data_IF_796685289389
#
_entry.id   IF_796685289389
#
_cell.length_a   1.000
_cell.length_b   1.000
_cell.length_c   1.000
_cell.angle_alpha   90.00
_cell.angle_beta   90.00
_cell.angle_gamma   90.00
#
_symmetry.space_group_name_H-M   'P 1'
#
loop_
_entity.id
_entity.type
_entity.pdbx_description
1 polymer ?
#
# COMPACT_ATOMS: atom_id res chain seq x y z
N UNK A 1 -20.01 0.20 -4.80
CA UNK A 1 -18.96 -0.75 -3.37
C UNK A 1 -19.03 0.10 -2.00
N UNK A 2 -18.83 1.06 -1.88
CA UNK A 2 -19.52 1.75 -0.13
C UNK A 2 -20.91 1.14 0.38
N UNK A 3 -21.17 1.12 -0.55
CA UNK A 3 -22.83 0.59 0.06
C UNK A 3 -23.76 -0.77 0.28
N UNK A 4 -22.21 -1.20 -0.41
CA UNK A 4 -22.55 -2.44 -0.37
C UNK A 4 -22.20 -3.02 0.73
N UNK A 5 -21.06 -2.34 1.23
CA UNK A 5 -20.04 -2.89 2.61
C UNK A 5 -20.97 -2.47 3.57
N UNK A 6 -21.59 -1.24 3.29
CA UNK A 6 -22.21 -0.59 4.63
C UNK A 6 -23.81 -1.56 5.02
N UNK A 7 -24.29 -2.27 4.23
CA UNK A 7 -25.30 -2.84 3.92
C UNK A 7 -24.87 -4.51 4.83
N UNK A 8 -23.61 -4.57 3.91
CA UNK A 8 -22.89 -6.39 4.50
C UNK A 8 -23.00 -6.33 5.84
N UNK A 9 -22.09 -4.45 6.65
CA UNK A 9 -21.56 -4.68 7.91
C UNK A 9 -22.87 -4.42 8.98
N UNK A 10 -24.23 -4.11 8.86
CA UNK A 10 -25.19 -3.73 9.39
C UNK A 10 -25.92 -5.39 9.26
N UNK A 11 -25.82 -6.06 8.95
CA UNK A 11 -26.26 -7.34 8.62
C UNK A 11 -25.27 -8.47 9.40
N UNK A 12 -24.18 -8.56 9.19
CA UNK A 12 -23.12 -9.55 9.14
C UNK A 12 -22.06 -9.04 10.23
N UNK A 13 -21.70 -7.62 10.64
CA UNK A 13 -21.09 -7.85 11.28
C UNK A 13 -21.31 -7.45 12.79
N UNK A 14 -20.15 -8.30 13.75
CA UNK A 14 -20.13 -7.98 15.27
C UNK A 14 -19.18 -7.23 15.74
N UNK A 15 -19.54 -6.64 16.99
CA UNK A 15 -18.20 -6.19 17.78
C UNK A 15 -16.95 -7.05 17.97
N UNK A 16 -15.62 -6.60 17.24
CA UNK A 16 -14.68 -6.82 17.86
C UNK A 16 -13.68 -6.56 19.11
N UNK A 17 -12.70 -7.03 19.68
CA UNK A 17 -11.42 -6.82 19.64
C UNK A 17 -10.32 -5.68 18.63
N UNK A 18 -10.11 -4.80 18.76
CA UNK A 18 -8.71 -3.87 18.57
C UNK A 18 -7.47 -4.03 19.52
N UNK A 19 -6.84 -4.49 19.16
CA UNK A 19 -5.38 -4.51 20.46
C UNK A 19 -4.90 -3.67 20.04
N UNK A 20 -4.59 -2.66 18.56
CA UNK A 20 -4.27 -1.58 18.54
C UNK A 20 -4.61 -0.62 19.46
N UNK A 21 -5.57 -0.89 19.49
CA UNK A 21 -6.91 0.49 20.07
C UNK A 21 -6.87 0.27 21.96
N UNK A 22 -7.45 -0.75 22.41
CA UNK A 22 -7.86 -1.26 23.26
C UNK A 22 -8.25 -2.92 23.29
N UNK A 23 -7.16 -3.55 24.82
CA UNK A 23 -7.66 -4.50 24.83
C UNK A 23 -9.38 -4.90 25.32
N UNK A 24 -10.08 -4.20 26.31
CA UNK A 24 -11.22 -4.31 26.55
C UNK A 24 -12.07 -3.62 26.14
N UNK A 25 -11.97 -2.56 24.97
CA UNK A 25 -13.67 -1.80 24.38
C UNK A 25 -13.47 -2.45 23.11
N UNK A 26 -14.08 -3.23 22.62
CA UNK A 26 -14.33 -3.48 21.07
C UNK A 26 -14.62 -2.61 20.47
N UNK A 27 -14.03 -2.35 19.16
CA UNK A 27 -13.98 -1.60 18.08
C UNK A 27 -15.52 -2.27 17.50
N UNK A 28 -16.58 -1.16 17.77
CA UNK A 28 -17.84 -1.38 16.96
C UNK A 28 -18.25 -1.32 15.54
N UNK A 29 -18.95 -2.05 15.11
CA UNK A 29 -19.16 -1.91 13.16
C UNK A 29 -20.05 -0.21 13.27
N UNK A 30 -20.06 0.52 13.82
CA UNK A 30 -20.71 1.79 13.78
C UNK A 30 -19.65 2.45 13.85
N UNK A 31 -18.34 2.26 14.34
CA UNK A 31 -16.88 3.05 13.73
C UNK A 31 -17.01 2.78 11.92
N UNK A 32 -17.12 1.82 11.85
CA UNK A 32 -16.70 1.36 10.08
C UNK A 32 -18.16 2.25 9.41
N UNK A 33 -19.20 2.27 9.75
CA UNK A 33 -20.14 2.57 9.46
C UNK A 33 -20.50 4.32 9.31
N UNK A 34 -19.63 4.96 9.99
CA UNK A 34 -18.95 5.93 10.70
C UNK A 34 -18.04 6.75 9.28
N UNK A 35 -16.86 6.00 9.38
CA UNK A 35 -15.87 6.00 8.34
C UNK A 35 -16.47 6.25 6.66
N UNK A 36 -17.05 4.97 6.59
CA UNK A 36 -18.16 5.16 4.80
C UNK A 36 -18.81 5.73 4.93
N UNK A 37 -20.10 6.50 5.67
CA UNK A 37 -20.41 7.48 5.39
C UNK A 37 -19.87 8.84 4.77
N UNK A 38 -18.53 9.63 5.58
CA UNK A 38 -17.54 10.07 5.38
C UNK A 38 -17.16 9.71 3.60
N UNK A 39 -16.39 8.37 3.64
CA UNK A 39 -15.70 7.87 2.42
C UNK A 39 -16.86 8.32 1.29
N UNK A 40 -18.37 8.15 1.53
CA UNK A 40 -19.60 8.54 0.23
C UNK A 40 -19.57 9.73 0.33
N UNK A 41 -19.54 10.63 0.97
CA UNK A 41 -19.54 11.63 0.97
C UNK A 41 -18.28 12.56 0.16
N UNK A 42 -17.28 11.99 0.53
CA UNK A 42 -15.92 12.67 -0.40
C UNK A 42 -15.95 11.66 -1.55
N UNK A 43 -16.44 10.38 -1.55
CA UNK A 43 -16.46 9.97 -3.02
C UNK A 43 -16.59 10.51 -4.30
N UNK A 44 -17.56 11.72 -5.03
CA UNK A 44 -17.98 11.85 -5.84
C UNK A 44 -16.84 13.48 -5.80
N UNK A 45 -16.25 13.75 -4.87
CA UNK A 45 -15.22 14.67 -5.21
C UNK A 45 -13.55 14.45 -5.44
N UNK A 46 -13.37 12.58 -5.53
CA UNK A 46 -12.27 12.18 -5.73
C UNK A 46 -11.90 11.83 -6.83
N UNK A 47 -13.14 11.88 -7.92
CA UNK A 47 -12.92 11.12 -9.22
C UNK A 47 -12.99 12.37 -10.01
N UNK A 48 -11.08 12.71 -11.23
CA UNK A 48 -11.02 13.09 -11.86
C UNK A 48 -12.44 13.65 -13.02
N UNK A 49 -12.34 15.15 -13.61
CA UNK A 49 -13.30 15.16 -14.31
C UNK A 49 -13.07 15.19 -15.80
N UNK A 50 -11.87 15.18 -16.00
CA UNK A 50 -11.21 15.07 -17.48
C UNK A 50 -11.29 13.96 -18.22
N UNK A 51 -11.43 14.18 -19.44
CA UNK A 51 -11.93 12.63 -20.63
C UNK A 51 -10.25 11.99 -20.33
N UNK A 52 -9.37 12.27 -20.01
CA UNK A 52 -8.51 11.30 -20.31
C UNK A 52 -8.24 10.14 -19.18
N UNK A 53 -8.67 10.38 -18.00
CA UNK A 53 -8.55 9.91 -16.30
C UNK A 53 -9.95 8.85 -16.69
N UNK A 54 -10.53 9.35 -17.12
CA UNK A 54 -12.36 8.56 -17.52
C UNK A 54 -12.45 7.75 -18.26
N UNK A 55 -11.61 7.88 -19.29
CA UNK A 55 -11.36 6.85 -20.54
C UNK A 55 -11.48 5.50 -19.61
N UNK A 56 -12.11 4.66 -19.98
CA UNK A 56 -12.54 3.03 -20.07
C UNK A 56 -11.09 2.16 -20.75
N UNK A 57 -10.29 1.50 -20.06
CA UNK A 57 -9.59 0.98 -20.61
C UNK A 57 -9.44 -0.31 -20.22
N UNK A 58 -8.66 -1.38 -20.54
CA UNK A 58 -8.52 -2.31 -20.62
C UNK A 58 -6.88 -2.51 -19.86
N UNK A 59 -6.83 -3.32 -18.91
CA UNK A 59 -5.10 -2.51 -18.32
C UNK A 59 -4.96 -4.64 -17.23
N UNK A 60 -3.89 -4.46 -17.59
CA UNK A 60 -3.23 -5.69 -16.78
C UNK A 60 -2.63 -5.43 -15.66
N UNK A 61 -3.73 -6.46 -14.50
CA UNK A 61 -3.78 -5.64 -13.30
C UNK A 61 -2.36 -6.47 -12.52
N UNK A 62 -1.02 -7.76 -13.12
CA UNK A 62 -0.05 -7.69 -12.06
C UNK A 62 1.21 -7.78 -13.51
N UNK A 63 1.32 -6.88 -14.30
CA UNK A 63 2.47 -6.91 -15.04
C UNK A 63 3.76 -7.36 -14.92
N UNK A 64 4.27 -8.23 -14.68
CA UNK A 64 5.74 -8.76 -14.33
C UNK A 64 6.17 -9.40 -15.10
N UNK A 65 7.70 -10.10 -15.05
CA UNK A 65 8.57 -10.73 -16.19
C UNK A 65 7.92 -11.46 -16.83
N UNK A 66 7.45 -12.57 -15.30
CA UNK A 66 7.14 -14.03 -15.36
C UNK A 66 5.78 -14.32 -16.28
N UNK A 67 5.09 -12.93 -16.39
CA UNK A 67 3.69 -13.29 -16.97
C UNK A 67 4.02 -12.52 -18.64
N UNK A 68 5.36 -12.31 -19.19
CA UNK A 68 5.87 -12.51 -20.21
C UNK A 68 6.39 -13.25 -21.28
N UNK A 69 6.04 -13.75 -22.19
CA UNK A 69 6.89 -14.96 -22.81
C UNK A 69 7.09 -14.11 -24.04
N UNK A 70 8.95 -14.66 -24.10
CA UNK A 70 9.88 -14.60 -25.34
C UNK A 70 10.34 -15.55 -26.11
N UNK A 71 10.46 -15.05 -27.28
CA UNK A 71 10.55 -15.77 -27.96
C UNK A 71 13.01 -16.01 -27.84
N UNK A 72 13.08 -17.25 -27.49
CA UNK A 72 14.46 -17.02 -27.61
C UNK A 72 15.65 -17.13 -28.25
N UNK A 73 14.85 -17.07 -29.49
CA UNK A 73 15.92 -16.79 -30.73
C UNK A 73 15.73 -15.27 -31.44
N UNK A 74 14.20 -14.91 -31.65
CA UNK A 74 13.93 -13.55 -31.92
C UNK A 74 13.71 -12.20 -30.99
N UNK A 75 14.05 -12.65 -29.85
CA UNK A 75 13.02 -11.72 -28.68
C UNK A 75 12.03 -11.21 -28.59
N UNK A 76 10.96 -11.76 -29.66
CA UNK A 76 9.97 -10.83 -29.72
C UNK A 76 9.02 -11.64 -28.57
N UNK A 77 8.28 -10.51 -28.20
CA UNK A 77 7.02 -10.73 -26.75
C UNK A 77 5.86 -12.07 -27.90
N UNK A 78 6.29 -13.11 -27.22
CA UNK A 78 5.26 -14.08 -28.08
C UNK A 78 3.56 -14.36 -27.25
N UNK A 79 3.76 -14.18 -25.97
CA UNK A 79 2.25 -14.11 -24.85
C UNK A 79 2.35 -13.28 -23.56
N UNK A 80 1.20 -12.31 -23.41
CA UNK A 80 1.24 -12.01 -22.13
C UNK A 80 -0.03 -12.99 -21.30
N UNK A 81 -0.05 -13.26 -20.53
CA UNK A 81 -0.54 -14.19 -19.71
C UNK A 81 -0.89 -13.48 -18.49
N UNK A 82 -2.18 -14.22 -17.73
CA UNK A 82 -2.28 -13.92 -16.55
C UNK A 82 -2.86 -12.72 -16.20
N UNK A 83 -4.19 -12.62 -17.02
CA UNK A 83 -5.10 -11.89 -16.66
C UNK A 83 -6.49 -11.91 -16.04
N UNK A 84 -6.45 -12.64 -15.15
CA UNK A 84 -6.95 -12.83 -14.08
C UNK A 84 -7.39 -11.74 -13.31
N UNK A 85 -8.30 -11.50 -13.00
CA UNK A 85 -8.75 -9.78 -12.53
C UNK A 85 -8.54 -8.63 -13.29
N UNK A 86 -7.96 -8.58 -14.85
CA UNK A 86 -7.84 -7.47 -15.83
C UNK A 86 -9.72 -6.90 -15.62
N UNK A 87 -9.87 -5.45 -15.73
CA UNK A 87 -11.22 -5.37 -15.79
C UNK A 87 -11.07 -3.80 -16.87
N UNK A 88 -11.99 -3.57 -17.44
CA UNK A 88 -12.25 -2.40 -18.60
C UNK A 88 -12.99 -1.20 -17.32
N UNK A 89 -11.98 -0.37 -17.02
CA UNK A 89 -12.45 0.49 -16.05
C UNK A 89 -11.60 1.91 -16.28
N UNK A 90 -12.20 3.32 -15.94
CA UNK A 90 -11.07 4.21 -15.82
C UNK A 90 -9.78 3.88 -15.68
N UNK A 91 -8.78 4.75 -16.42
CA UNK A 91 -8.31 4.94 -16.57
C UNK A 91 -7.37 5.73 -15.09
N UNK A 92 -8.03 6.22 -14.66
CA UNK A 92 -7.94 6.82 -13.15
C UNK A 92 -7.96 5.92 -12.07
N UNK A 93 -8.15 4.48 -12.23
CA UNK A 93 -8.23 3.28 -11.40
C UNK A 93 -7.34 2.61 -11.58
N UNK A 94 -6.41 2.47 -12.34
CA UNK A 94 -5.43 1.37 -13.33
C UNK A 94 -4.41 1.99 -13.59
N UNK A 95 -3.95 3.05 -14.24
CA UNK A 95 -3.31 3.56 -14.66
C UNK A 95 -1.51 3.55 -13.49
N UNK A 96 -0.52 3.01 -13.65
CA UNK A 96 0.18 2.24 -12.73
C UNK A 96 1.38 1.96 -13.70
N UNK A 97 2.83 2.17 -13.30
CA UNK A 97 3.96 1.72 -13.66
C UNK A 97 3.78 0.25 -13.33
N UNK A 98 3.91 -0.43 -14.21
CA UNK A 98 4.16 -2.13 -13.88
C UNK A 98 4.94 -2.26 -13.28
N UNK A 99 4.99 -3.29 -12.47
CA UNK A 99 6.24 -3.92 -11.50
C UNK A 99 7.33 -4.64 -12.50
N UNK A 100 7.56 -4.73 -13.30
CA UNK A 100 8.38 -5.56 -14.70
C UNK A 100 9.66 -4.03 -14.64
N UNK A 101 8.56 -2.73 -14.84
CA UNK A 101 9.37 -1.16 -14.77
C UNK A 101 9.73 -0.70 -13.87
N UNK A 102 8.96 -1.09 -12.57
CA UNK A 102 9.16 0.00 -10.91
C UNK A 102 9.99 -0.06 -10.77
N UNK A 103 10.57 0.92 -9.98
CA UNK A 103 11.92 1.23 -9.10
C UNK A 103 11.01 0.93 -7.62
N UNK A 104 11.34 0.48 -6.39
CA UNK A 104 11.10 -0.06 -4.97
C UNK A 104 11.14 1.08 -4.35
N UNK A 105 11.97 1.79 -4.67
CA UNK A 105 12.74 3.10 -3.89
C UNK A 105 12.08 4.10 -4.46
N UNK A 106 12.56 5.39 -3.70
CA UNK A 106 12.67 6.75 -4.38
C UNK A 106 12.98 6.60 -6.09
N UNK A 107 12.71 7.62 -6.85
CA UNK A 107 12.82 7.84 -7.96
C UNK A 107 13.44 9.42 -8.26
N UNK A 108 14.67 9.55 -8.58
CA UNK A 108 15.06 11.31 -8.80
C UNK A 108 13.93 11.93 -9.88
N UNK A 109 13.65 13.22 -9.09
CA UNK A 109 12.71 14.04 -10.29
C UNK A 109 13.20 14.76 -11.05
N UNK A 110 12.27 14.29 -12.15
CA UNK A 110 12.99 14.95 -13.44
C UNK A 110 13.55 14.03 -14.28
N UNK A 111 14.12 14.54 -15.47
CA UNK A 111 15.07 13.80 -16.41
C UNK A 111 16.09 13.64 -16.43
N UNK A 112 16.46 13.14 -15.18
CA UNK A 112 18.19 12.74 -14.87
C UNK A 112 18.24 11.39 -14.89
N UNK A 113 19.01 11.34 -16.05
CA UNK A 113 19.82 10.00 -16.34
C UNK A 113 20.78 9.47 -14.95
N UNK A 114 19.56 8.46 -14.38
CA UNK A 114 21.12 7.60 -12.69
C UNK A 114 22.06 7.67 -13.43
N UNK A 115 23.37 8.08 -12.36
CA UNK A 115 24.49 7.65 -13.12
C UNK A 115 25.46 7.21 -11.81
N UNK A 116 26.43 6.44 -11.84
CA UNK A 116 27.45 6.02 -10.50
C UNK A 116 27.80 7.09 -9.46
N UNK A 117 27.72 7.11 -7.89
CA UNK A 117 28.26 7.99 -6.98
C UNK A 117 29.66 8.33 -7.30
N UNK A 118 30.43 9.35 -6.65
CA UNK A 118 31.95 9.62 -6.83
C UNK A 118 32.61 8.25 -6.09
N UNK A 119 31.88 7.73 -5.13
CA UNK A 119 32.56 6.83 -3.81
C UNK A 119 32.18 5.43 -4.70
N UNK A 120 31.68 5.38 -5.52
CA UNK A 120 31.44 3.85 -6.41
C UNK A 120 32.72 3.07 -6.24
N UNK A 121 33.90 3.41 -6.37
CA UNK A 121 35.16 2.49 -6.37
C UNK A 121 35.36 2.45 -5.57
N UNK A 122 35.21 3.09 -3.82
CA UNK A 122 35.72 2.82 -3.00
C UNK A 122 34.24 1.90 -2.10
N UNK A 123 33.52 1.18 -2.37
CA UNK A 123 32.40 0.64 -2.01
C UNK A 123 32.81 -1.15 -2.10
N UNK A 124 32.21 -1.62 -1.34
CA UNK A 124 32.30 -3.05 -1.57
C UNK A 124 32.04 -3.96 -3.08
N UNK A 125 32.46 -4.91 -3.21
CA UNK A 125 31.88 -6.05 -4.52
C UNK A 125 30.53 -5.67 -4.39
N UNK A 126 30.10 -6.59 -3.54
CA UNK A 126 28.24 -6.91 -2.68
C UNK A 126 28.02 -5.22 -2.95
N UNK A 127 28.17 -4.31 -1.94
CA UNK A 127 27.56 -3.25 -2.34
C UNK A 127 27.92 -2.48 -3.61
N UNK A 128 28.45 -2.89 -4.66
CA UNK A 128 28.59 -2.04 -6.20
C UNK A 128 27.22 -3.04 -6.83
N UNK A 129 27.14 -4.06 -6.45
CA UNK A 129 26.33 -4.85 -7.53
C UNK A 129 24.78 -4.42 -7.11
N UNK A 130 24.88 -4.24 -5.66
CA UNK A 130 23.49 -3.99 -5.76
C UNK A 130 23.14 -2.37 -6.02
N UNK A 131 23.60 -1.35 -6.37
CA UNK A 131 23.70 0.02 -6.62
C UNK A 131 23.30 0.04 -8.25
N UNK A 132 24.62 -0.72 -8.77
CA UNK A 132 24.23 -1.42 -10.15
C UNK A 132 22.78 -1.52 -10.29
N UNK A 133 22.62 -2.53 -9.45
CA UNK A 133 20.93 -3.44 -10.01
C UNK A 133 19.50 -2.06 -9.64
N UNK A 134 20.18 -1.37 -8.63
CA UNK A 134 19.26 0.04 -8.29
C UNK A 134 19.26 1.37 -9.24
N UNK A 135 20.31 1.37 -9.92
CA UNK A 135 20.50 2.32 -10.82
C UNK A 135 19.91 1.84 -12.61
N UNK A 136 19.78 0.72 -12.78
CA UNK A 136 19.22 0.24 -13.74
C UNK A 136 18.01 -0.17 -13.55
N UNK A 137 17.18 -0.38 -12.81
CA UNK A 137 16.06 -0.42 -12.26
C UNK A 137 14.84 1.01 -12.22
N UNK A 138 15.76 2.07 -11.25
CA UNK A 138 15.60 3.42 -11.74
C UNK A 138 15.81 3.84 -13.12
N UNK A 139 16.95 3.48 -13.93
CA UNK A 139 16.57 3.78 -15.56
C UNK A 139 15.51 3.22 -15.96
N UNK A 140 15.46 1.98 -15.89
CA UNK A 140 14.40 0.86 -16.47
C UNK A 140 13.16 1.83 -16.41
N UNK A 141 12.47 2.75 -14.83
CA UNK A 141 11.02 3.15 -14.82
C UNK A 141 11.27 4.75 -15.12
N UNK A 142 12.32 5.32 -15.57
CA UNK A 142 12.81 6.47 -16.34
C UNK A 142 12.06 6.83 -17.63
N UNK A 143 12.33 5.26 -18.05
CA UNK A 143 12.88 4.62 -19.55
C UNK A 143 11.07 4.70 -20.35
N UNK A 144 10.16 4.00 -19.13
CA UNK A 144 8.76 3.49 -19.44
C UNK A 144 7.96 4.89 -19.12
N UNK A 145 8.22 5.78 -18.16
CA UNK A 145 7.47 7.36 -18.30
C UNK A 145 7.84 7.91 -19.40
N UNK A 146 9.51 8.07 -19.74
CA UNK A 146 9.65 8.70 -21.38
C UNK A 146 8.71 8.18 -22.38
N UNK A 147 8.75 6.76 -22.49
CA UNK A 147 7.90 5.81 -23.38
C UNK A 147 6.74 5.94 -23.40
N UNK A 148 5.70 6.14 -21.77
CA UNK A 148 4.29 6.62 -21.69
C UNK A 148 4.32 8.27 -22.39
N UNK A 149 5.46 9.09 -22.15
CA UNK A 149 5.06 10.76 -22.36
C UNK A 149 4.85 10.96 -23.73
N UNK A 150 5.71 10.16 -24.36
CA UNK A 150 5.98 9.67 -26.09
C UNK A 150 4.86 9.64 -26.81
N UNK A 151 4.24 8.26 -26.46
CA UNK A 151 3.69 7.89 -26.90
C UNK A 151 1.95 7.41 -26.55
N UNK A 152 2.30 8.33 -25.31
CA UNK A 152 0.41 7.44 -24.79
C UNK A 152 0.02 8.90 -24.23
N UNK A 153 -0.03 9.76 -24.31
CA UNK A 153 -0.21 11.05 -24.10
C UNK A 153 -1.67 11.23 -22.95
N UNK A 154 -2.61 10.85 -23.02
CA UNK A 154 -3.42 10.74 -22.12
C UNK A 154 -3.15 9.48 -21.32
N UNK A 155 -2.20 8.50 -20.99
CA UNK A 155 -1.60 8.19 -19.95
C UNK A 155 -0.89 8.83 -19.01
N UNK A 156 -0.22 9.66 -19.80
CA UNK A 156 1.18 10.51 -19.02
C UNK A 156 0.60 11.39 -18.20
N UNK A 157 -0.98 12.03 -18.82
CA UNK A 157 -1.58 12.94 -17.97
C UNK A 157 -2.25 12.36 -16.49
N UNK A 158 -2.70 11.28 -16.65
CA UNK A 158 -2.48 10.57 -15.16
C UNK A 158 -1.24 10.10 -14.91
N UNK A 159 -0.37 9.83 -15.47
CA UNK A 159 0.79 9.10 -14.54
C UNK A 159 1.78 10.20 -14.12
N UNK A 160 1.89 11.36 -14.38
CA UNK A 160 2.77 12.65 -13.97
C UNK A 160 2.19 12.98 -13.07
N UNK A 161 0.76 13.02 -12.26
CA UNK A 161 0.83 13.32 -11.03
C UNK A 161 0.24 11.81 -10.32
N UNK A 162 0.88 10.71 -10.33
CA UNK A 162 0.36 9.59 -9.63
C UNK A 162 0.62 9.65 -8.37
N UNK A 163 1.24 10.46 -7.49
CA UNK A 163 1.28 10.41 -5.92
C UNK A 163 -0.41 11.56 -5.63
N UNK A 164 -0.76 12.47 -6.26
CA UNK A 164 -2.13 12.93 -6.32
C UNK A 164 -3.20 11.96 -6.61
N UNK A 165 -2.85 11.28 -7.43
CA UNK A 165 -3.96 9.91 -8.34
C UNK A 165 -3.74 9.44 -7.11
N UNK A 166 -2.97 8.75 -6.87
CA UNK A 166 -2.76 7.35 -5.56
C UNK A 166 -3.45 7.89 -4.53
N UNK A 167 -3.60 8.83 -3.89
CA UNK A 167 -4.29 9.46 -2.83
C UNK A 167 -5.86 9.18 -2.78
N UNK A 168 -6.05 9.92 -4.08
CA UNK A 168 -7.53 9.95 -4.34
C UNK A 168 -8.08 8.41 -4.16
N UNK A 169 -7.53 7.40 -4.98
CA UNK A 169 -7.72 6.03 -5.30
C UNK A 169 -7.46 5.42 -4.06
N UNK A 170 -6.81 5.91 -3.30
CA UNK A 170 -6.08 4.59 -1.49
C UNK A 170 -7.75 4.20 -1.17
N UNK A 171 -8.90 5.56 -0.74
CA UNK A 171 -10.01 4.73 -0.29
C UNK A 171 -10.91 3.76 -1.03
N UNK A 172 -10.80 3.54 -1.91
CA UNK A 172 -11.60 2.67 -2.75
C UNK A 172 -11.07 1.06 -2.86
N UNK A 173 -9.65 0.78 -2.81
CA UNK A 173 -9.17 -0.03 -2.32
C UNK A 173 -9.54 -0.82 -1.10
N UNK A 174 -9.71 0.00 -0.07
CA UNK A 174 -10.09 -0.07 1.36
C UNK A 174 -11.46 -0.53 1.73
N UNK A 175 -12.31 0.11 1.12
CA UNK A 175 -13.70 0.40 0.91
C UNK A 175 -14.33 -0.90 1.42
N UNK A 176 -13.85 -2.50 0.07
CA UNK A 176 -14.20 -3.46 0.08
C UNK A 176 -13.90 -4.31 1.22
N UNK A 177 -14.65 -4.93 2.20
CA UNK A 177 -13.93 -5.85 3.01
C UNK A 177 -13.48 -4.86 4.12
N UNK A 178 -13.64 -4.06 4.47
CA UNK A 178 -12.71 -2.56 5.45
C UNK A 178 -13.30 -3.52 7.12
N UNK A 179 -14.49 -4.15 7.16
CA UNK A 179 -14.64 -4.59 8.59
C UNK A 179 -13.82 -5.98 8.19
N UNK A 180 -13.93 -6.85 7.46
CA UNK A 180 -13.47 -8.17 7.69
C UNK A 180 -12.01 -8.23 7.50
N UNK A 181 -11.09 -7.11 6.92
CA UNK A 181 -10.11 -7.51 6.47
C UNK A 181 -8.87 -6.48 7.44
N UNK A 182 -10.18 -5.80 8.88
CA UNK A 182 -9.53 -4.86 9.72
C UNK A 182 -8.69 -3.53 9.33
N UNK A 183 -9.20 -2.90 7.83
CA UNK A 183 -9.00 -2.02 7.47
C UNK A 183 -9.57 -0.97 7.92
N UNK A 184 -10.12 -0.66 8.82
CA UNK A 184 -10.11 0.59 9.44
C UNK A 184 -9.27 1.70 9.53
N UNK A 185 -8.20 1.41 10.25
CA UNK A 185 -7.13 2.06 10.49
C UNK A 185 -6.41 3.11 9.35
N UNK A 186 -6.58 1.56 8.12
CA UNK A 186 -6.19 2.22 6.94
C UNK A 186 -6.88 3.21 6.21
N UNK A 187 -8.65 2.97 6.21
CA UNK A 187 -9.27 3.65 5.65
C UNK A 187 -9.32 5.40 6.23
N UNK A 188 -9.62 5.17 7.62
CA UNK A 188 -9.69 6.09 8.13
C UNK A 188 -8.12 7.12 8.15
N UNK A 189 -6.84 6.30 7.84
CA UNK A 189 -5.57 7.01 7.60
C UNK A 189 -5.57 7.99 5.82
N UNK A 190 -6.45 6.91 5.20
CA UNK A 190 -6.36 7.35 3.91
C UNK A 190 -7.49 8.78 3.90
N UNK A 191 -8.79 8.76 4.37
CA UNK A 191 -9.66 10.02 4.30
C UNK A 191 -8.90 10.78 5.11
N UNK A 192 -8.16 10.73 6.12
CA UNK A 192 -7.48 12.31 7.18
C UNK A 192 -6.56 13.10 6.44
N UNK A 193 -6.15 12.04 5.33
CA UNK A 193 -5.02 12.50 4.51
C UNK A 193 -5.76 13.53 3.25
N UNK A 194 -7.07 12.79 2.92
CA UNK A 194 -7.45 13.49 1.83
C UNK A 194 -8.50 14.73 2.53
N UNK A 195 -9.04 15.24 4.04
CA UNK A 195 -9.50 16.38 4.65
C UNK A 195 -7.72 17.49 4.72
N UNK A 196 -6.71 17.04 5.14
CA UNK A 196 -6.17 17.51 5.43
C UNK A 196 -4.99 18.08 4.22
N UNK A 197 -5.09 17.71 3.36
CA UNK A 197 -4.48 17.91 1.72
C UNK A 197 -6.06 17.83 0.50
N UNK A 198 -7.08 18.79 1.08
CA UNK A 198 -8.14 19.17 0.49
C UNK A 198 -8.36 20.39 -0.45
N UNK A 199 -7.47 21.46 0.01
CA UNK A 199 -7.04 22.66 -0.66
C UNK A 199 -6.17 22.39 -2.06
N UNK A 200 -5.54 21.08 -2.17
CA UNK A 200 -4.54 20.71 -2.75
C UNK A 200 -5.07 19.68 -3.58
N UNK A 201 -6.14 18.76 -3.61
CA UNK A 201 -7.01 18.14 -4.46
C UNK A 201 -7.86 19.09 -5.23
N UNK A 202 -8.07 20.02 -4.38
CA UNK A 202 -9.67 20.53 -5.21
C UNK A 202 -9.04 22.43 -5.45
N UNK A 203 -7.63 22.83 -5.87
CA UNK A 203 -7.29 23.88 -5.93
C UNK A 203 -8.35 25.12 -6.39
N UNK A 204 -8.79 24.73 -7.42
CA UNK A 204 -9.82 25.13 -8.69
C UNK A 204 -11.53 25.42 -8.04
N UNK A 205 -11.51 24.64 -6.84
CA UNK A 205 -13.12 24.63 -6.10
C UNK A 205 -12.95 25.54 -4.87
N UNK A 206 -14.07 26.28 -4.52
CA UNK A 206 -14.36 26.54 -3.44
C UNK A 206 -15.11 25.97 -2.28
N UNK A 207 -15.10 24.93 -2.78
CA UNK A 207 -16.03 23.58 -2.03
C UNK A 207 -15.19 23.46 -0.49
N UNK A 208 -15.65 23.42 0.32
CA UNK A 208 -15.80 23.02 1.62
C UNK A 208 -15.14 21.96 1.38
N UNK A 209 -14.50 20.82 2.64
CA UNK A 209 -14.25 19.58 2.62
C UNK A 209 -15.64 18.82 3.05
N UNK A 210 -15.70 18.16 2.77
CA UNK A 210 -17.17 17.37 2.73
C UNK A 210 -17.10 16.37 3.63
N UNK A 211 -15.69 16.18 4.63
CA UNK A 211 -15.26 15.46 5.83
C UNK A 211 -14.63 16.16 6.55
N UNK A 212 -14.31 16.18 7.42
CA UNK A 212 -14.03 16.81 8.86
C UNK A 212 -14.02 15.42 9.87
N UNK A 213 -12.67 15.95 11.02
CA UNK A 213 -12.49 15.20 11.93
C UNK A 213 -12.46 15.80 13.07
N UNK A 214 -12.65 15.22 14.07
CA UNK A 214 -12.97 16.04 15.60
C UNK A 214 -11.42 15.50 15.66
N UNK A 215 -10.85 16.73 17.06
CA UNK A 215 -9.44 16.34 17.64
C UNK A 215 -9.37 15.14 17.94
N UNK A 216 -10.72 14.49 18.73
CA UNK A 216 -10.82 13.19 20.01
C UNK A 216 -10.17 12.26 18.54
N UNK A 217 -10.68 12.15 17.44
CA UNK A 217 -10.52 11.34 16.88
C UNK A 217 -9.59 11.26 16.39
N UNK A 218 -8.31 12.32 15.85
CA UNK A 218 -7.19 12.17 15.55
C UNK A 218 -6.06 11.94 16.36
N UNK A 219 -6.57 11.74 17.65
CA UNK A 219 -5.93 11.76 18.88
C UNK A 219 -5.85 10.45 19.05
N UNK A 220 -6.73 9.95 18.98
CA UNK A 220 -7.20 8.32 19.03
C UNK A 220 -6.80 7.60 18.12
N UNK A 221 -6.60 8.10 16.91
CA UNK A 221 -6.41 7.67 15.41
C UNK A 221 -4.57 7.66 16.02
N UNK A 222 -3.81 8.99 16.38
CA UNK A 222 -2.87 8.77 16.08
C UNK A 222 -1.80 7.84 17.67
N UNK A 223 -2.35 7.25 18.61
CA UNK A 223 -2.42 6.74 19.36
C UNK A 223 -2.36 5.20 18.90
N UNK A 224 -3.67 4.84 18.12
CA UNK A 224 -3.42 3.45 17.25
C UNK A 224 -1.88 3.88 16.10
N UNK A 225 -1.72 4.89 15.51
CA UNK A 225 -0.73 4.65 14.77
C UNK A 225 0.76 4.93 15.13
N UNK A 226 1.04 5.02 16.30
CA UNK A 226 1.81 4.75 17.09
C UNK A 226 1.70 3.31 17.57
N UNK A 227 1.50 2.33 18.18
CA UNK A 227 1.07 0.93 18.22
C UNK A 227 1.41 -0.26 16.89
N UNK A 228 0.30 0.14 15.43
CA UNK A 228 0.60 -0.26 14.49
C UNK A 228 2.34 0.25 13.89
N UNK A 229 2.66 1.33 13.66
CA UNK A 229 4.36 1.50 13.55
C UNK A 229 5.15 1.15 14.27
N UNK A 230 4.90 0.97 15.48
CA UNK A 230 5.83 0.33 16.80
C UNK A 230 6.39 -0.80 15.76
N UNK A 231 4.91 -1.76 16.14
CA UNK A 231 4.80 -3.31 15.17
C UNK A 231 5.48 -3.58 13.72
N UNK A 232 4.90 -2.63 13.45
CA UNK A 232 5.93 -2.62 11.66
C UNK A 232 7.20 -1.71 11.48
N UNK A 233 8.09 -1.34 12.43
CA UNK A 233 9.25 -0.84 12.02
C UNK A 233 10.04 -2.55 12.76
N UNK A 234 9.71 -3.26 13.96
CA UNK A 234 9.87 -4.15 14.50
C UNK A 234 9.86 -5.15 13.05
N UNK A 235 8.59 -5.38 12.63
CA UNK A 235 8.79 -6.35 11.75
C UNK A 235 9.56 -6.06 10.83
N UNK A 236 10.09 -4.83 10.48
CA UNK A 236 10.79 -4.51 9.59
C UNK A 236 12.39 -4.84 9.26
N UNK A 237 13.07 -4.89 10.80
CA UNK A 237 14.02 -5.12 10.99
C UNK A 237 13.80 -6.68 11.27
N UNK A 238 13.01 -7.49 11.62
CA UNK A 238 13.34 -9.03 11.14
C UNK A 238 13.55 -9.44 9.64
N UNK A 239 12.96 -8.55 9.04
CA UNK A 239 12.70 -8.97 7.34
C UNK A 239 13.92 -8.87 6.86
N UNK A 240 14.73 -7.27 7.29
CA UNK A 240 16.16 -6.90 6.90
C UNK A 240 17.47 -7.91 7.51
N UNK A 241 17.25 -8.54 8.47
CA UNK A 241 17.86 -9.67 9.48
C UNK A 241 17.58 -11.04 8.13
N UNK A 242 16.77 -11.66 7.41
CA UNK A 242 16.51 -12.25 6.63
C UNK A 242 15.79 -13.34 7.09
N UNK A 243 15.41 -13.18 8.54
CA UNK A 243 14.48 -14.27 9.15
C UNK A 243 13.24 -14.48 9.04
N UNK A 244 12.75 -13.69 8.63
CA UNK A 244 11.23 -14.14 8.03
C UNK A 244 10.97 -13.44 6.65
N UNK A 245 10.83 -14.53 5.68
CA UNK A 245 10.59 -13.92 4.09
C UNK A 245 9.46 -13.10 3.90
N UNK A 246 9.56 -11.98 2.83
CA UNK A 246 8.70 -11.11 2.85
C UNK A 246 7.25 -11.35 2.88
N UNK A 247 6.74 -12.90 2.02
CA UNK A 247 5.90 -13.31 1.52
C UNK A 247 5.31 -14.21 2.57
N UNK A 248 6.34 -14.71 3.60
CA UNK A 248 5.79 -15.68 4.82
C UNK A 248 6.04 -17.29 4.19
N UNK A 249 6.57 -17.45 3.06
CA UNK A 249 6.76 -18.55 2.31
C UNK A 249 8.39 -19.17 2.57
N UNK A 250 8.14 -20.26 2.95
CA UNK A 250 9.60 -21.17 3.71
C UNK A 250 9.62 -22.22 2.80
N UNK A 251 10.76 -22.71 2.58
CA UNK A 251 10.77 -24.09 1.87
C UNK A 251 10.76 -25.06 2.95
N UNK A 252 10.08 -26.38 2.41
CA UNK A 252 9.64 -27.08 3.69
C UNK A 252 11.10 -27.34 4.91
N UNK A 253 12.32 -27.77 4.47
CA UNK A 253 12.97 -27.77 5.01
C UNK A 253 13.74 -26.64 6.01
N UNK A 254 12.79 -25.73 6.10
CA UNK A 254 13.58 -24.48 6.95
C UNK A 254 11.94 -23.76 7.94
N UNK A 255 11.17 -24.62 7.94
CA UNK A 255 10.14 -24.41 8.52
C UNK A 255 10.00 -24.60 9.65
N UNK A 256 10.75 -25.35 10.57
CA UNK A 256 10.99 -25.71 11.52
C UNK A 256 11.96 -24.34 12.04
N UNK A 257 12.62 -24.00 11.24
CA UNK A 257 13.82 -23.40 11.49
C UNK A 257 13.30 -22.04 11.66
N UNK A 258 12.22 -21.76 10.65
CA UNK A 258 11.48 -20.31 10.41
C UNK A 258 10.15 -20.06 11.60
N UNK A 259 10.11 -21.47 12.30
CA UNK A 259 8.77 -21.42 13.27
C UNK A 259 10.01 -21.14 14.41
N UNK A 260 11.09 -21.57 14.82
CA UNK A 260 11.82 -21.63 16.52
C UNK A 260 11.96 -19.64 16.07
N UNK A 261 12.30 -19.27 14.87
CA UNK A 261 12.90 -18.11 14.64
C UNK A 261 11.82 -17.21 14.93
N UNK A 262 10.51 -17.25 14.58
CA UNK A 262 9.69 -16.48 15.03
C UNK A 262 9.07 -16.21 16.25
N UNK A 263 9.44 -17.42 17.26
CA UNK A 263 8.88 -17.30 18.73
C UNK A 263 10.16 -16.86 19.12
N UNK A 264 11.53 -17.16 19.16
CA UNK A 264 12.29 -16.31 19.69
C UNK A 264 11.68 -14.72 19.53
N UNK A 265 11.41 -14.16 18.04
CA UNK A 265 11.34 -12.86 17.74
C UNK A 265 10.11 -12.59 19.08
N UNK A 266 9.39 -12.58 19.15
CA UNK A 266 8.04 -12.67 19.43
C UNK A 266 8.23 -12.33 21.13
N UNK A 267 9.48 -13.18 21.36
CA UNK A 267 9.70 -13.50 23.16
C UNK A 267 10.86 -12.42 23.36
N UNK A 268 11.73 -11.75 22.17
CA UNK A 268 12.51 -10.40 22.19
C UNK A 268 11.46 -9.65 21.94
N UNK A 269 10.48 -9.04 21.29
CA UNK A 269 9.24 -8.06 21.29
C UNK A 269 8.85 -7.53 22.42
N UNK A 270 8.34 -8.91 23.11
CA UNK A 270 7.19 -8.94 24.36
C UNK A 270 8.17 -8.13 24.86
N UNK A 271 9.48 -8.72 25.54
CA UNK A 271 10.74 -8.74 26.03
C UNK A 271 11.01 -7.08 26.31
N UNK A 272 11.04 -6.41 25.40
CA UNK A 272 11.12 -5.24 25.28
C UNK A 272 10.10 -4.22 26.09
N UNK A 273 8.77 -4.22 26.54
CA UNK A 273 7.62 -3.94 27.24
C UNK A 273 8.40 -3.65 28.78
N UNK A 274 7.89 -2.42 29.29
CA UNK A 274 8.18 -1.90 30.35
C UNK A 274 7.74 -2.19 31.45
N UNK A 275 6.54 -2.75 31.14
CA UNK A 275 5.67 -3.20 32.14
C UNK A 275 4.68 -4.69 31.77
N UNK A 276 4.07 -5.14 32.56
CA UNK A 276 3.48 -6.11 32.36
C UNK A 276 2.05 -5.74 31.43
N UNK A 277 1.62 -4.84 31.94
CA UNK A 277 0.28 -4.07 30.68
C UNK A 277 0.79 -4.23 29.28
N UNK A 278 1.57 -3.66 29.28
CA UNK A 278 2.81 -3.59 27.89
C UNK A 278 3.43 -4.77 27.42
N UNK A 279 3.73 -5.78 28.10
CA UNK A 279 3.56 -6.90 27.74
C UNK A 279 2.45 -7.91 27.05
N UNK A 280 1.70 -7.53 27.84
CA UNK A 280 0.13 -8.26 27.02
C UNK A 280 0.00 -7.64 26.05
N UNK A 281 -0.27 -6.21 25.78
CA UNK A 281 -0.65 -5.73 25.09
C UNK A 281 0.66 -6.27 23.63
N UNK A 282 1.82 -6.40 23.41
CA UNK A 282 2.80 -6.56 22.91
C UNK A 282 2.37 -8.06 22.38
N UNK A 283 2.09 -8.93 23.43
CA UNK A 283 1.91 -10.24 23.13
C UNK A 283 0.08 -10.50 22.11
N UNK A 284 -0.15 -9.98 22.43
CA UNK A 284 -1.71 -9.69 21.51
C UNK A 284 -1.56 -8.92 20.05
N UNK A 285 -0.67 -7.92 19.78
CA UNK A 285 -0.06 -7.20 18.78
C UNK A 285 0.89 -7.93 17.62
N UNK A 286 1.15 -8.89 18.04
CA UNK A 286 2.39 -10.21 17.63
C UNK A 286 1.29 -10.41 16.57
N UNK A 287 1.58 -10.68 15.03
CA UNK A 287 0.92 -10.64 13.32
C UNK A 287 0.83 -12.46 13.12
N UNK A 288 1.78 -13.60 13.52
CA UNK A 288 2.13 -14.69 13.69
C UNK A 288 1.08 -15.23 14.95
N UNK A 289 0.07 -15.09 14.72
CA UNK A 289 -0.50 -16.01 16.20
C UNK A 289 -1.40 -16.98 15.40
N UNK A 290 -1.42 -18.42 15.97
CA UNK A 290 -2.32 -18.88 16.11
C UNK A 290 -4.12 -18.17 16.24
N UNK A 291 -4.90 -17.73 15.35
CA UNK A 291 -6.27 -17.57 15.73
C UNK A 291 -7.42 -18.23 15.87
N UNK A 292 -7.85 -18.90 16.74
CA UNK A 292 -8.86 -19.81 16.54
C UNK A 292 -9.72 -19.45 15.89
#
# INVERSE_FOLDING_TARGET
MGENEIAWIKRHASPRINAYISLKDPELPGHALDLLSKYLDAAPYLIPRDPASCANILWHPDLHLDNVFVDPTTCKITGIVDWQGASIAPLFYQSCIPRMFRHDGPVREGWIVPSRPENFDTLTPEEQSQLDRDLEKETVHKYYEAMVYKHSPHHWEVLKDMRSIQRKRSPTSLVTGVWENRDLFFLRQSLIAIEALWDKLRPDETVESPISFKREELDLHMKEDENISGVGSMLKLFRDQGVLPDDGMVDIEDYDTAKANCQKFKDIFIGTARDEQERELFSKLWPYQDNE
#
